data_IF_013229595768
#
_entry.id   IF_013229595768
#
_cell.length_a   1.000
_cell.length_b   1.000
_cell.length_c   1.000
_cell.angle_alpha   90.00
_cell.angle_beta   90.00
_cell.angle_gamma   90.00
#
_symmetry.space_group_name_H-M   'P 1'
#
loop_
_entity.id
_entity.type
_entity.pdbx_description
1 polymer ?
#
# COMPACT_ATOMS: atom_id res chain seq x y z
N UNK A 1 -0.03 -5.95 -47.61
CA UNK A 1 0.05 -7.17 -46.79
C UNK A 1 1.72 -6.67 -46.33
N UNK A 2 2.22 -6.10 -45.63
CA UNK A 2 1.50 -6.47 -44.08
C UNK A 2 2.32 -5.39 -42.85
N UNK A 3 1.65 -4.77 -42.40
CA UNK A 3 1.61 -3.49 -41.46
C UNK A 3 2.65 -4.45 -40.24
N UNK A 4 3.56 -4.27 -39.56
CA UNK A 4 3.59 -4.05 -38.05
C UNK A 4 4.56 -2.88 -37.91
N UNK A 5 3.81 -1.98 -37.43
CA UNK A 5 4.40 -0.76 -36.53
C UNK A 5 4.88 -1.05 -35.36
N UNK A 6 5.83 -1.50 -34.83
CA UNK A 6 6.22 -1.28 -33.27
C UNK A 6 6.53 -0.05 -33.09
N UNK A 7 5.48 0.38 -32.59
CA UNK A 7 5.29 1.70 -31.89
C UNK A 7 6.37 1.73 -30.54
N UNK A 8 6.74 2.74 -29.89
CA UNK A 8 8.05 2.73 -29.19
C UNK A 8 7.56 2.09 -27.32
N UNK A 9 8.14 1.39 -26.54
CA UNK A 9 8.34 0.74 -25.75
C UNK A 9 8.18 2.11 -24.73
N UNK A 10 6.75 1.92 -24.20
CA UNK A 10 6.47 3.17 -23.18
C UNK A 10 7.60 2.83 -21.79
N UNK A 11 8.89 3.22 -21.74
CA UNK A 11 9.56 2.82 -20.73
C UNK A 11 8.62 3.82 -19.23
N UNK A 12 7.78 2.71 -18.43
CA UNK A 12 6.92 3.01 -17.47
C UNK A 12 8.10 3.39 -16.39
N UNK A 13 8.57 4.87 -16.34
CA UNK A 13 9.46 4.98 -15.10
C UNK A 13 8.46 4.48 -13.85
N UNK A 14 9.70 3.93 -13.12
CA UNK A 14 8.88 3.89 -11.60
C UNK A 14 8.54 5.11 -11.13
N UNK A 15 7.29 5.69 -10.76
CA UNK A 15 7.04 6.34 -10.38
C UNK A 15 7.20 6.21 -8.71
N UNK A 16 8.20 6.59 -8.20
CA UNK A 16 8.30 6.28 -6.74
C UNK A 16 7.36 8.17 -5.97
N UNK A 17 6.30 7.64 -5.42
CA UNK A 17 5.29 8.59 -5.00
C UNK A 17 5.93 8.76 -3.80
N UNK A 18 6.65 9.94 -3.44
CA UNK A 18 7.57 9.83 -2.36
C UNK A 18 6.66 11.00 -0.99
N UNK A 19 5.97 10.00 -0.52
CA UNK A 19 5.29 10.29 0.45
C UNK A 19 5.60 11.59 1.34
N UNK A 20 4.85 12.42 1.63
CA UNK A 20 5.62 13.62 2.63
C UNK A 20 4.83 13.20 3.88
N UNK A 21 5.31 12.30 3.85
CA UNK A 21 4.95 11.92 5.68
C UNK A 21 6.17 12.36 6.62
N UNK A 22 5.81 13.07 7.85
CA UNK A 22 6.98 12.92 8.93
C UNK A 22 7.52 11.68 9.23
N UNK A 23 8.60 10.95 9.36
CA UNK A 23 9.12 10.15 9.95
C UNK A 23 9.60 10.00 11.19
N UNK A 24 9.16 9.50 12.15
CA UNK A 24 9.15 10.02 13.74
C UNK A 24 10.60 8.90 14.34
N UNK A 25 11.51 10.05 14.79
CA UNK A 25 13.00 9.38 15.60
C UNK A 25 12.31 9.00 16.70
N UNK A 26 12.56 7.71 16.77
CA UNK A 26 12.62 6.79 17.88
C UNK A 26 13.93 6.64 18.75
N UNK A 27 13.79 7.55 19.91
CA UNK A 27 15.30 7.43 20.85
C UNK A 27 15.56 6.11 21.20
N UNK A 28 16.46 5.76 21.02
CA UNK A 28 16.87 4.22 21.39
C UNK A 28 17.08 4.13 22.66
N UNK A 29 16.74 3.45 23.68
CA UNK A 29 16.21 3.70 25.09
C UNK A 29 17.72 3.37 25.76
N UNK A 30 18.13 4.02 26.71
CA UNK A 30 19.13 3.62 27.78
C UNK A 30 19.66 2.17 27.97
N UNK A 31 20.61 1.89 27.85
CA UNK A 31 21.22 0.66 28.11
C UNK A 31 20.96 -0.07 29.47
N UNK A 32 19.52 -1.14 29.34
CA UNK A 32 19.62 -1.63 31.08
C UNK A 32 18.20 -1.49 31.24
N UNK A 33 17.14 -0.37 30.72
CA UNK A 33 15.42 -0.90 30.63
C UNK A 33 15.16 -1.02 29.08
N UNK A 34 14.77 -2.63 29.04
CA UNK A 34 14.03 -2.97 27.80
C UNK A 34 12.99 -1.17 27.19
N UNK A 35 13.16 -1.33 26.94
CA UNK A 35 12.62 0.49 26.25
C UNK A 35 10.85 0.36 26.38
N UNK A 36 10.41 0.99 26.73
CA UNK A 36 8.73 1.27 26.79
C UNK A 36 8.07 0.65 25.72
N UNK A 37 8.74 1.23 24.20
CA UNK A 37 8.17 0.06 23.18
C UNK A 37 8.63 -0.56 23.06
N UNK A 38 9.92 -1.22 23.46
CA UNK A 38 10.31 -2.79 23.00
C UNK A 38 9.10 -3.56 24.21
N UNK A 39 8.53 -3.55 24.90
CA UNK A 39 7.56 -3.77 26.01
C UNK A 39 6.12 -3.93 25.47
N UNK A 40 6.12 -2.68 24.79
CA UNK A 40 4.58 -2.24 24.06
C UNK A 40 4.76 -3.42 22.48
N UNK A 41 5.36 -3.69 21.57
CA UNK A 41 6.15 -4.27 20.63
C UNK A 41 5.52 -5.36 21.17
N UNK A 42 6.17 -6.36 22.38
CA UNK A 42 6.22 -7.74 22.81
C UNK A 42 4.64 -7.79 23.23
N UNK A 43 4.01 -6.95 23.69
CA UNK A 43 2.83 -6.92 24.40
C UNK A 43 1.53 -7.24 22.67
N UNK A 44 1.97 -6.43 21.73
CA UNK A 44 1.68 -6.70 20.12
C UNK A 44 2.13 -7.89 19.63
N UNK A 45 2.32 -8.40 20.06
CA UNK A 45 3.14 -10.12 19.65
C UNK A 45 4.53 -10.16 18.52
N UNK A 46 4.89 -8.61 18.82
CA UNK A 46 5.91 -8.56 17.65
C UNK A 46 7.31 -8.84 18.68
N UNK A 47 7.85 -10.14 18.66
CA UNK A 47 8.64 -10.50 19.74
C UNK A 47 10.53 -10.75 18.31
N UNK A 48 10.09 -10.73 17.01
CA UNK A 48 11.30 -10.82 16.48
C UNK A 48 11.80 -9.55 15.76
N UNK A 49 13.02 -9.25 15.26
CA UNK A 49 13.77 -7.92 14.40
C UNK A 49 12.80 -7.80 14.00
N UNK A 50 12.56 -8.39 12.83
CA UNK A 50 12.04 -8.30 11.43
C UNK A 50 10.56 -7.87 11.39
N UNK A 51 9.81 -8.47 12.12
CA UNK A 51 8.85 -8.41 12.97
C UNK A 51 8.43 -6.48 13.11
N UNK A 52 9.73 -6.54 14.05
CA UNK A 52 9.68 -4.76 14.40
C UNK A 52 9.89 -3.53 13.54
N UNK A 53 10.79 -4.24 12.34
CA UNK A 53 11.14 -3.62 11.84
C UNK A 53 10.43 -3.58 10.56
N UNK A 54 9.55 -4.37 10.24
CA UNK A 54 8.48 -4.18 9.16
C UNK A 54 7.29 -3.38 9.23
N UNK A 55 6.81 -3.39 10.99
CA UNK A 55 5.51 -2.58 11.83
C UNK A 55 6.32 -0.76 11.68
N UNK A 56 7.47 -0.83 11.85
CA UNK A 56 7.62 0.51 11.99
C UNK A 56 8.21 1.49 11.15
N UNK A 57 8.15 0.34 9.69
CA UNK A 57 8.63 0.98 8.67
C UNK A 57 7.95 0.24 7.29
N UNK A 58 6.84 0.53 7.70
CA UNK A 58 5.98 -0.92 6.32
C UNK A 58 6.27 0.21 4.81
N UNK A 59 6.16 -0.33 3.92
CA UNK A 59 6.75 -0.90 2.76
C UNK A 59 5.58 -0.95 1.96
N UNK A 60 4.69 -0.01 0.68
CA UNK A 60 3.82 -0.22 0.21
C UNK A 60 3.87 -1.65 -1.04
N UNK A 61 5.41 -2.48 -0.79
CA UNK A 61 5.16 -3.84 -1.20
C UNK A 61 4.94 -4.60 -0.47
N UNK A 62 4.65 -4.15 0.83
CA UNK A 62 3.78 -5.09 1.85
C UNK A 62 2.39 -5.43 1.73
N UNK A 63 2.00 -4.50 1.15
CA UNK A 63 0.25 -4.24 0.82
C UNK A 63 -0.13 -5.69 0.44
N UNK A 64 -1.40 -5.91 0.90
CA UNK A 64 -1.48 -7.31 0.35
C UNK A 64 -2.20 -7.18 -0.70
N UNK A 65 -2.68 -8.22 -1.69
CA UNK A 65 -3.20 -8.20 -3.08
C UNK A 65 -4.62 -7.72 -2.36
N UNK A 66 -5.22 -7.02 -3.46
CA UNK A 66 -6.43 -6.27 -3.47
C UNK A 66 -7.74 -7.50 -3.75
N UNK A 67 -7.25 -8.26 -4.70
CA UNK A 67 -7.59 -9.14 -5.14
C UNK A 67 -8.55 -10.23 -3.71
N UNK A 68 -8.01 -10.17 -2.86
CA UNK A 68 -8.04 -10.77 -1.51
C UNK A 68 -9.24 -10.44 -1.24
N UNK A 69 -9.73 -8.79 -1.32
CA UNK A 69 -11.12 -8.62 -0.49
C UNK A 69 -12.17 -9.15 -1.21
N UNK A 70 -13.39 -9.36 -0.55
CA UNK A 70 -14.82 -10.32 -0.96
C UNK A 70 -15.15 -9.36 -1.91
N UNK A 71 -15.18 -10.07 -2.89
CA UNK A 71 -16.14 -9.54 -4.70
C UNK A 71 -15.19 -8.29 -5.11
N UNK A 72 -13.97 -8.37 -5.16
CA UNK A 72 -13.17 -7.34 -5.69
C UNK A 72 -12.82 -8.03 -7.14
N UNK A 73 -13.02 -9.24 -7.37
CA UNK A 73 -12.88 -9.05 -8.82
C UNK A 73 -14.13 -8.89 -9.91
N UNK A 74 -15.33 -8.85 -8.81
CA UNK A 74 -16.58 -8.25 -9.58
C UNK A 74 -16.83 -7.12 -9.51
N UNK A 75 -16.23 -6.33 -8.59
CA UNK A 75 -16.39 -5.20 -8.35
C UNK A 75 -15.02 -4.35 -9.55
N UNK A 76 -14.17 -4.90 -9.85
CA UNK A 76 -13.74 -4.20 -11.03
C UNK A 76 -14.01 -4.78 -12.79
N UNK A 77 -14.70 -5.55 -12.68
CA UNK A 77 -15.18 -6.32 -13.81
C UNK A 77 -16.57 -5.24 -14.06
N UNK A 78 -17.43 -4.75 -12.95
CA UNK A 78 -18.48 -4.08 -12.93
C UNK A 78 -17.68 -2.84 -13.50
N UNK A 79 -16.91 -1.96 -13.07
CA UNK A 79 -15.75 -0.92 -13.35
C UNK A 79 -15.90 -1.18 -15.00
N UNK A 80 -14.93 -2.13 -15.01
CA UNK A 80 -14.45 -2.06 -16.40
C UNK A 80 -15.76 -1.93 -17.58
N UNK A 81 -16.63 -2.77 -17.57
CA UNK A 81 -17.76 -2.72 -17.93
C UNK A 81 -18.50 -1.30 -18.00
N UNK A 82 -18.48 -0.77 -16.93
CA UNK A 82 -19.61 0.61 -17.10
C UNK A 82 -18.38 1.99 -18.23
N UNK A 83 -16.74 1.23 -18.03
CA UNK A 83 -15.98 2.34 -18.81
C UNK A 83 -16.20 1.45 -20.14
N UNK A 84 -16.14 0.34 -20.61
CA UNK A 84 -16.64 0.09 -22.41
C UNK A 84 -17.69 0.37 -22.73
N UNK A 85 -19.20 0.51 -21.85
CA UNK A 85 -20.24 1.34 -22.10
C UNK A 85 -20.68 2.59 -21.93
N UNK A 86 -19.26 3.40 -21.88
CA UNK A 86 -20.02 5.08 -21.31
C UNK A 86 -20.78 4.98 -20.16
N UNK A 87 -20.80 4.27 -19.31
CA UNK A 87 -21.98 4.83 -18.42
C UNK A 87 -21.37 5.63 -17.34
N UNK A 88 -21.78 6.65 -17.08
CA UNK A 88 -21.53 7.90 -15.93
C UNK A 88 -21.68 7.10 -14.23
N UNK A 89 -20.07 7.38 -14.05
CA UNK A 89 -19.91 6.58 -12.31
C UNK A 89 -19.97 8.13 -12.04
N UNK A 90 -20.23 8.00 -10.29
CA UNK A 90 -20.36 8.82 -9.38
C UNK A 90 -19.28 7.78 -8.40
N UNK A 91 -18.59 8.60 -7.72
CA UNK A 91 -17.95 7.96 -6.26
C UNK A 91 -18.42 8.55 -5.32
N UNK A 92 -18.61 8.19 -4.23
CA UNK A 92 -19.59 9.01 -3.03
C UNK A 92 -18.91 8.31 -2.15
N UNK A 93 -18.01 8.66 -1.00
CA UNK A 93 -17.36 8.26 0.01
C UNK A 93 -17.83 9.10 1.36
N UNK A 94 -17.79 8.11 2.49
CA UNK A 94 -18.10 8.93 2.98
C UNK A 94 -17.19 10.03 3.67
N UNK A 95 -17.70 10.72 4.47
CA UNK A 95 -17.01 12.70 4.71
C UNK A 95 -15.67 11.97 6.00
N UNK A 96 -15.30 11.35 6.38
CA UNK A 96 -14.33 10.97 7.12
C UNK A 96 -12.55 11.24 6.38
N UNK A 97 -11.67 11.40 7.36
CA UNK A 97 -10.47 11.86 7.03
C UNK A 97 -9.95 10.32 7.37
N UNK A 98 -9.93 9.85 6.21
CA UNK A 98 -8.89 8.31 5.76
C UNK A 98 -7.44 9.12 5.44
#
# INVERSE_FOLDING_TARGET
>A
MSDTDIGPVCNRKENTVVGRYRKWQINPAKPGAGSLISRLLAGRGMRTPESITSFLEPNLNQLHDPILLPDMAIACQTILTALKNKWPIAVHGDYDVD
#
